data_IF_220338697074
#
_entry.id   IF_220338697074
#
_cell.length_a   1.000
_cell.length_b   1.000
_cell.length_c   1.000
_cell.angle_alpha   90.00
_cell.angle_beta   90.00
_cell.angle_gamma   90.00
#
_symmetry.space_group_name_H-M   'P 1'
#
loop_
_entity.id
_entity.type
_entity.pdbx_description
1 polymer ?
#
# COMPACT_ATOMS: atom_id res chain seq x y z
N UNK A 1 -50.40 -20.27 38.87
CA UNK A 1 -49.27 -21.12 38.95
C UNK A 1 -48.79 -20.40 37.52
N UNK A 2 -47.53 -20.14 37.29
CA UNK A 2 -46.53 -19.62 36.23
C UNK A 2 -45.30 -20.70 36.12
N UNK A 3 -45.71 -21.17 34.91
CA UNK A 3 -44.40 -22.13 34.49
C UNK A 3 -42.71 -21.83 35.20
N UNK A 4 -42.59 -22.57 35.74
CA UNK A 4 -40.69 -22.41 36.31
C UNK A 4 -39.83 -22.21 34.85
N UNK A 5 -39.01 -21.57 34.76
CA UNK A 5 -37.89 -21.54 33.58
C UNK A 5 -37.56 -22.41 33.62
N UNK A 6 -38.22 -23.49 32.81
CA UNK A 6 -37.31 -24.34 31.72
C UNK A 6 -35.73 -24.50 31.44
N UNK A 7 -35.00 -24.17 32.49
CA UNK A 7 -33.47 -23.60 31.68
C UNK A 7 -33.66 -25.28 31.33
N UNK A 8 -32.84 -24.87 29.93
CA UNK A 8 -33.27 -25.92 28.81
C UNK A 8 -31.82 -26.64 29.34
N UNK A 9 -32.22 -28.47 28.89
CA UNK A 9 -31.31 -29.37 29.65
C UNK A 9 -30.17 -29.51 28.60
N UNK A 10 -29.22 -29.53 28.73
CA UNK A 10 -27.72 -29.54 27.81
C UNK A 10 -27.77 -30.47 26.59
N UNK A 11 -28.77 -31.64 27.04
CA UNK A 11 -29.36 -32.18 25.35
C UNK A 11 -30.21 -31.57 24.43
N UNK A 12 -30.77 -30.63 24.89
CA UNK A 12 -31.88 -29.51 24.32
C UNK A 12 -30.58 -28.55 23.74
N UNK A 13 -29.96 -28.37 24.74
CA UNK A 13 -29.16 -26.93 23.95
C UNK A 13 -28.47 -27.76 22.77
N UNK A 14 -27.77 -28.95 22.89
CA UNK A 14 -27.00 -29.67 22.04
C UNK A 14 -28.01 -30.32 20.75
N UNK A 15 -29.22 -30.41 20.58
CA UNK A 15 -30.29 -31.08 20.09
C UNK A 15 -30.26 -29.40 19.20
N UNK A 16 -30.71 -28.38 19.75
CA UNK A 16 -30.93 -27.22 18.74
C UNK A 16 -29.73 -26.94 17.79
N UNK A 17 -28.68 -26.75 18.19
CA UNK A 17 -27.02 -26.55 17.98
C UNK A 17 -26.86 -27.66 16.75
N UNK A 18 -27.55 -28.73 17.00
CA UNK A 18 -26.90 -30.03 15.84
C UNK A 18 -28.31 -29.89 14.85
N UNK A 19 -29.87 -29.29 14.71
CA UNK A 19 -31.27 -28.82 14.50
C UNK A 19 -30.54 -27.65 13.13
N UNK A 20 -29.91 -26.48 13.98
CA UNK A 20 -29.23 -25.62 13.11
C UNK A 20 -28.33 -25.87 11.95
N UNK A 21 -27.31 -26.00 12.40
CA UNK A 21 -26.26 -26.59 11.98
C UNK A 21 -26.89 -28.07 10.25
N UNK A 22 -27.85 -28.32 10.80
CA UNK A 22 -28.10 -29.58 9.58
C UNK A 22 -29.30 -28.50 8.40
N UNK A 23 -29.95 -27.90 9.14
CA UNK A 23 -31.04 -27.01 8.15
C UNK A 23 -30.86 -25.88 7.74
N UNK A 24 -29.07 -25.27 8.43
CA UNK A 24 -28.25 -24.67 7.53
C UNK A 24 -29.03 -23.14 7.80
N UNK A 25 -30.49 -22.48 8.82
CA UNK A 25 -30.99 -21.70 8.56
C UNK A 25 -30.67 -20.66 9.75
N UNK A 26 -29.80 -20.03 9.24
CA UNK A 26 -29.56 -18.77 10.28
C UNK A 26 -30.84 -17.91 10.05
N UNK A 27 -30.99 -17.45 11.31
CA UNK A 27 -32.29 -16.53 11.66
C UNK A 27 -31.85 -15.35 10.84
N UNK A 28 -32.74 -14.17 9.80
CA UNK A 28 -32.13 -12.85 9.04
C UNK A 28 -31.82 -12.28 10.19
N UNK A 29 -30.33 -11.47 9.92
CA UNK A 29 -29.77 -10.58 11.43
C UNK A 29 -30.92 -9.66 11.00
N UNK A 30 -30.66 -8.87 12.26
CA UNK A 30 -30.88 -7.42 12.39
C UNK A 30 -31.06 -6.26 10.74
N UNK A 31 -31.31 -6.28 10.05
CA UNK A 31 -31.16 -5.37 9.19
C UNK A 31 -30.60 -4.00 9.85
N UNK A 32 -29.31 -3.85 9.60
CA UNK A 32 -27.99 -2.94 10.21
C UNK A 32 -28.84 -1.99 9.38
N UNK A 33 -29.04 -1.09 10.47
CA UNK A 33 -29.26 0.52 9.45
C UNK A 33 -27.74 0.89 8.64
N UNK A 34 -28.17 0.98 7.47
CA UNK A 34 -27.39 1.52 6.28
C UNK A 34 -26.22 2.76 7.08
N UNK A 35 -25.10 2.39 6.96
CA UNK A 35 -23.91 3.30 7.26
C UNK A 35 -24.29 4.87 6.75
N UNK A 36 -24.81 5.58 7.90
CA UNK A 36 -24.77 7.16 7.12
C UNK A 36 -23.56 6.95 6.63
N UNK A 37 -24.09 7.72 5.13
CA UNK A 37 -22.82 8.27 4.44
C UNK A 37 -21.66 9.42 5.74
N UNK A 38 -20.46 8.81 5.70
CA UNK A 38 -19.76 9.58 6.47
C UNK A 38 -19.82 11.08 4.98
N UNK A 39 -20.21 11.76 5.59
CA UNK A 39 -20.57 13.41 4.75
C UNK A 39 -18.99 13.21 3.96
N UNK A 40 -19.18 13.53 2.88
CA UNK A 40 -18.22 13.86 1.62
C UNK A 40 -17.24 14.75 1.64
N UNK A 41 -17.06 15.51 2.46
CA UNK A 41 -16.27 16.59 3.49
C UNK A 41 -15.56 16.36 3.65
N UNK A 42 -14.90 15.10 4.55
CA UNK A 42 -13.53 14.70 4.36
C UNK A 42 -12.39 13.98 3.37
N UNK A 43 -12.81 13.63 2.01
CA UNK A 43 -12.45 13.63 0.91
C UNK A 43 -11.47 14.37 -0.11
N UNK A 44 -12.00 16.00 1.20
CA UNK A 44 -11.29 17.23 0.65
C UNK A 44 -9.80 17.39 1.37
N UNK A 45 -10.26 16.76 2.78
CA UNK A 45 -8.34 16.73 4.08
C UNK A 45 -7.29 16.26 3.22
N UNK A 46 -7.66 15.02 1.48
CA UNK A 46 -6.44 14.86 1.21
C UNK A 46 -5.02 16.22 0.93
N UNK A 47 -3.75 15.97 2.02
CA UNK A 47 -2.96 16.96 2.02
C UNK A 47 -2.22 16.81 0.20
N UNK A 48 -2.68 17.90 -0.46
CA UNK A 48 -1.97 18.52 -1.38
C UNK A 48 -0.77 19.09 -1.01
N UNK A 49 0.20 18.12 -1.57
CA UNK A 49 1.68 18.31 -1.83
C UNK A 49 1.88 19.50 -2.36
N UNK A 50 1.11 20.41 -3.02
CA UNK A 50 1.50 21.49 -3.99
C UNK A 50 1.63 22.46 -3.12
N UNK A 51 2.04 22.91 -2.00
CA UNK A 51 2.17 24.24 -1.09
C UNK A 51 3.50 24.33 -1.06
N UNK A 52 4.09 25.50 -1.46
CA UNK A 52 5.74 25.67 -1.56
C UNK A 52 6.12 25.84 -0.24
N UNK A 53 6.75 25.29 0.16
CA UNK A 53 7.47 25.34 1.54
C UNK A 53 8.18 26.58 1.36
N UNK A 54 7.97 27.50 2.57
CA UNK A 54 7.92 29.06 2.78
C UNK A 54 9.73 28.85 2.85
N UNK A 55 10.31 29.78 1.62
CA UNK A 55 12.24 29.88 1.37
C UNK A 55 12.45 30.17 2.87
N UNK A 56 13.52 29.29 3.45
CA UNK A 56 14.14 29.66 4.74
C UNK A 56 14.82 31.58 4.80
N UNK A 57 14.35 31.96 5.80
CA UNK A 57 15.01 33.61 5.55
C UNK A 57 15.93 33.17 5.41
N UNK A 58 17.12 34.49 5.01
CA UNK A 58 18.65 34.86 4.81
C UNK A 58 19.14 34.63 6.44
N UNK A 59 19.65 33.82 6.24
CA UNK A 59 20.46 33.94 7.49
C UNK A 59 21.79 34.41 7.82
N UNK A 60 22.39 35.63 8.16
CA UNK A 60 23.07 36.57 8.39
C UNK A 60 24.31 35.90 7.75
N UNK A 61 25.03 36.75 6.93
CA UNK A 61 25.77 36.40 6.01
C UNK A 61 26.90 35.92 7.10
N UNK A 62 27.98 34.99 7.57
CA UNK A 62 28.78 34.01 8.04
C UNK A 62 30.23 34.84 6.73
N UNK A 63 30.72 35.90 7.77
CA UNK A 63 32.10 36.13 7.50
C UNK A 63 33.03 35.54 6.29
N UNK A 64 33.78 35.73 5.42
CA UNK A 64 34.18 35.35 4.72
C UNK A 64 35.59 34.39 5.26
N UNK A 65 35.75 32.96 5.89
CA UNK A 65 36.76 32.19 5.57
C UNK A 65 37.83 32.27 4.45
N UNK A 66 39.15 31.78 5.01
CA UNK A 66 40.33 32.31 3.92
C UNK A 66 39.56 31.30 2.80
N UNK A 67 39.94 31.41 1.37
CA UNK A 67 40.28 29.83 0.45
C UNK A 67 41.51 29.14 0.84
N UNK A 68 41.28 27.78 0.85
CA UNK A 68 42.22 26.57 0.83
C UNK A 68 42.36 26.72 -1.19
N UNK A 69 43.97 27.09 -1.05
CA UNK A 69 43.91 27.17 -2.88
C UNK A 69 43.86 25.48 -3.17
N UNK A 70 42.85 25.58 -4.74
CA UNK A 70 43.02 24.55 -5.62
C UNK A 70 44.25 24.36 -5.92
N UNK A 71 44.75 22.54 -5.48
CA UNK A 71 45.95 21.97 -6.64
C UNK A 71 46.13 20.47 -6.07
N UNK A 72 44.71 19.81 -6.86
CA UNK A 72 45.98 18.66 -7.58
C UNK A 72 44.56 17.74 -8.47
N UNK A 73 45.19 17.54 -9.45
CA UNK A 73 44.10 16.73 -10.39
C UNK A 73 44.63 15.15 -10.04
N UNK A 74 44.04 14.15 -10.05
CA UNK A 74 44.11 13.02 -10.33
C UNK A 74 44.65 12.53 -11.33
N UNK A 75 46.00 12.65 -12.14
CA UNK A 75 46.15 11.81 -13.54
C UNK A 75 45.77 10.36 -13.39
N UNK A 76 45.84 9.74 -14.80
CA UNK A 76 46.19 8.23 -15.15
C UNK A 76 45.50 7.40 -14.55
N UNK A 77 44.75 6.68 -15.64
CA UNK A 77 44.63 5.20 -15.37
C UNK A 77 45.03 5.11 -16.74
N UNK A 78 46.09 4.43 -16.70
CA UNK A 78 46.63 3.34 -18.29
C UNK A 78 46.03 2.01 -17.94
N UNK A 79 45.54 1.41 -19.02
CA UNK A 79 45.49 -0.16 -19.30
C UNK A 79 45.41 0.22 -20.84
N UNK A 80 46.15 -0.63 -21.41
CA UNK A 80 46.33 -1.13 -22.71
C UNK A 80 45.24 -1.60 -23.38
N UNK A 81 44.77 -0.96 -24.82
CA UNK A 81 44.01 -1.75 -25.62
C UNK A 81 44.44 -1.39 -26.89
N UNK A 82 45.64 -2.35 -27.95
CA UNK A 82 45.96 -2.60 -29.11
C UNK A 82 45.95 -1.56 -30.08
N UNK A 83 47.12 -1.07 -30.09
CA UNK A 83 47.09 -0.93 -31.70
C UNK A 83 46.57 -1.59 -32.82
N UNK A 84 45.27 -1.13 -33.65
CA UNK A 84 44.79 -1.41 -34.61
C UNK A 84 44.30 -0.12 -35.65
N UNK A 85 45.82 0.21 -36.50
CA UNK A 85 45.56 0.76 -37.86
C UNK A 85 44.73 0.55 -38.43
N UNK A 86 43.84 1.05 -38.65
CA UNK A 86 42.50 0.67 -39.85
C UNK A 86 42.59 2.28 -40.27
N UNK A 87 43.36 2.72 -41.61
CA UNK A 87 43.09 3.56 -42.33
C UNK A 87 41.30 3.89 -42.38
N UNK A 88 40.56 4.77 -42.16
CA UNK A 88 39.13 5.63 -42.05
C UNK A 88 39.10 5.50 -44.09
N UNK A 89 38.38 4.21 -44.42
CA UNK A 89 37.90 4.96 -45.41
C UNK A 89 36.43 5.29 -44.76
N UNK A 90 36.24 6.37 -45.87
CA UNK A 90 35.56 7.57 -46.14
C UNK A 90 34.28 6.80 -46.30
N UNK A 91 33.32 5.73 -45.45
CA UNK A 91 31.93 5.77 -45.43
C UNK A 91 30.71 7.07 -46.30
N UNK A 92 29.99 7.27 -47.02
CA UNK A 92 28.80 8.43 -47.13
C UNK A 92 28.29 8.70 -45.70
N UNK A 93 28.57 9.81 -44.96
CA UNK A 93 27.21 9.79 -43.88
C UNK A 93 26.41 10.32 -44.58
N UNK A 94 24.73 9.09 -44.07
CA UNK A 94 23.41 10.01 -44.82
C UNK A 94 23.15 11.03 -44.32
N UNK A 95 22.75 12.22 -45.22
CA UNK A 95 22.35 13.33 -44.85
C UNK A 95 20.88 13.24 -44.31
N UNK A 96 20.86 13.69 -42.90
CA UNK A 96 19.44 13.78 -42.55
C UNK A 96 18.28 14.59 -43.50
N UNK A 97 17.83 13.41 -43.91
CA UNK A 97 16.53 14.51 -44.81
C UNK A 97 16.17 15.70 -43.86
N UNK A 98 15.40 16.83 -44.18
CA UNK A 98 14.90 17.59 -43.59
C UNK A 98 13.55 17.07 -43.27
N UNK A 99 13.17 17.46 -41.95
CA UNK A 99 12.18 17.26 -41.26
C UNK A 99 11.07 17.87 -41.77
N UNK A 100 10.31 17.74 -42.79
CA UNK A 100 9.40 19.43 -43.11
C UNK A 100 8.23 18.88 -42.36
N UNK A 101 8.28 20.20 -41.38
CA UNK A 101 7.43 20.47 -40.45
C UNK A 101 5.99 20.30 -41.26
N UNK A 102 5.20 19.27 -41.71
CA UNK A 102 3.45 19.98 -42.27
C UNK A 102 2.86 19.87 -40.72
N UNK A 103 2.24 21.34 -41.09
CA UNK A 103 1.00 21.95 -39.78
C UNK A 103 0.15 20.99 -40.11
N UNK A 104 -0.85 20.93 -38.69
CA UNK A 104 -1.09 20.15 -38.56
C UNK A 104 -2.87 20.24 -39.29
N UNK A 105 -3.51 18.95 -39.72
CA UNK A 105 -4.72 19.43 -40.28
C UNK A 105 -5.70 18.96 -39.18
N UNK A 106 -6.92 19.16 -39.49
CA UNK A 106 -7.95 19.43 -38.99
C UNK A 106 -8.71 17.87 -38.36
N UNK A 107 -8.75 17.77 -36.71
CA UNK A 107 -9.23 16.37 -36.59
C UNK A 107 -10.73 15.96 -37.14
N UNK A 108 -10.36 14.44 -37.64
CA UNK A 108 -11.85 13.73 -38.38
C UNK A 108 -11.76 13.17 -36.64
N UNK A 109 -12.97 13.17 -36.38
CA UNK A 109 -14.03 12.38 -35.74
C UNK A 109 -13.56 10.72 -35.74
N UNK A 110 -13.33 10.42 -34.03
CA UNK A 110 -12.81 9.25 -33.47
C UNK A 110 -13.51 7.84 -34.47
N UNK A 111 -12.45 7.30 -35.06
CA UNK A 111 -12.59 6.22 -35.63
C UNK A 111 -12.18 4.90 -34.40
N UNK A 112 -13.27 4.30 -33.84
CA UNK A 112 -13.14 3.46 -32.74
C UNK A 112 -11.77 2.48 -32.32
N UNK A 113 -11.39 2.90 -31.23
CA UNK A 113 -10.37 2.59 -30.42
C UNK A 113 -10.26 0.88 -30.35
N UNK A 114 -10.80 0.18 -31.19
CA UNK A 114 -10.41 -1.19 -31.30
C UNK A 114 -10.22 -1.69 -32.86
N UNK A 115 -9.48 -1.19 -33.42
CA UNK A 115 -9.41 -1.52 -34.74
C UNK A 115 -7.26 -1.79 -34.46
N UNK A 116 -6.72 -1.28 -33.49
CA UNK A 116 -5.68 -1.19 -33.75
C UNK A 116 -4.87 -1.57 -32.10
N UNK A 117 -5.13 -2.83 -31.63
CA UNK A 117 -4.64 -3.45 -30.14
C UNK A 117 -3.15 -2.80 -29.85
N UNK A 118 -3.36 -1.58 -28.92
CA UNK A 118 -2.11 -1.20 -28.67
C UNK A 118 -1.28 -2.00 -28.11
N UNK A 119 -1.52 -3.68 -27.75
CA UNK A 119 -0.58 -4.32 -27.25
C UNK A 119 -0.44 -5.84 -28.29
N UNK A 120 0.48 -6.79 -28.63
CA UNK A 120 0.41 -7.92 -29.45
C UNK A 120 -0.28 -9.06 -28.45
N UNK A 121 -1.52 -9.92 -29.35
CA UNK A 121 -1.79 -10.75 -28.74
C UNK A 121 -0.61 -11.99 -28.03
N UNK A 122 0.14 -12.06 -28.49
CA UNK A 122 1.73 -12.98 -27.76
C UNK A 122 1.53 -12.19 -26.19
N UNK A 123 1.57 -10.81 -26.03
CA UNK A 123 2.27 -10.06 -24.99
C UNK A 123 1.22 -9.90 -24.03
N UNK A 124 -0.30 -10.49 -24.70
CA UNK A 124 -1.58 -10.44 -23.68
C UNK A 124 -1.37 -12.04 -22.94
N UNK A 125 -1.03 -12.75 -24.26
CA UNK A 125 -0.95 -14.46 -23.82
C UNK A 125 0.16 -14.27 -22.34
N UNK A 126 1.35 -13.98 -23.00
CA UNK A 126 2.46 -13.85 -21.88
C UNK A 126 2.07 -13.15 -20.32
N UNK A 127 1.54 -11.95 -20.39
CA UNK A 127 1.06 -11.19 -18.97
C UNK A 127 0.17 -12.35 -18.23
N UNK A 128 -0.61 -12.56 -19.15
CA UNK A 128 -1.65 -13.65 -18.69
C UNK A 128 -1.29 -15.00 -17.58
N UNK A 129 -0.27 -15.31 -18.52
CA UNK A 129 0.68 -16.67 -17.66
C UNK A 129 1.55 -16.18 -16.77
N UNK A 130 2.40 -14.65 -16.86
CA UNK A 130 2.89 -14.10 -15.66
C UNK A 130 2.11 -14.10 -14.39
N UNK A 131 1.37 -13.20 -14.54
CA UNK A 131 -0.02 -13.50 -13.58
C UNK A 131 -0.45 -14.12 -12.91
N UNK A 132 -1.06 -15.50 -13.85
CA UNK A 132 -1.39 -16.86 -13.39
C UNK A 132 -0.69 -17.64 -12.36
N UNK A 133 0.84 -17.16 -12.91
CA UNK A 133 1.96 -17.78 -11.83
C UNK A 133 2.13 -17.33 -10.89
N UNK A 134 2.14 -15.60 -10.99
CA UNK A 134 2.04 -15.05 -9.82
C UNK A 134 1.01 -15.47 -8.76
N UNK A 135 -0.20 -15.36 -9.00
CA UNK A 135 -1.04 -15.79 -8.23
C UNK A 135 -1.20 -17.01 -7.15
N UNK A 136 -0.50 -18.73 -8.09
CA UNK A 136 0.10 -19.35 -7.61
C UNK A 136 1.39 -19.91 -6.38
N UNK A 137 1.85 -18.64 -6.37
CA UNK A 137 3.20 -18.01 -5.87
C UNK A 137 2.42 -17.53 -4.58
N UNK A 138 1.74 -16.60 -4.60
CA UNK A 138 0.57 -15.94 -3.51
C UNK A 138 0.10 -16.90 -2.33
N UNK A 139 0.91 -17.40 -2.09
CA UNK A 139 0.28 -18.51 -0.78
C UNK A 139 0.00 -19.71 -0.68
N UNK A 140 0.66 -20.66 -0.27
CA UNK A 140 0.26 -22.00 -0.03
C UNK A 140 -0.30 -21.84 1.45
N UNK A 141 -1.76 -22.29 1.88
CA UNK A 141 -1.91 -21.44 3.21
C UNK A 141 -1.56 -22.87 3.91
N UNK A 142 -0.76 -22.83 4.74
CA UNK A 142 -1.14 -23.47 6.04
C UNK A 142 -2.11 -23.52 7.06
N UNK A 143 -2.70 -24.45 7.53
CA UNK A 143 -4.08 -24.58 8.01
C UNK A 143 -4.62 -23.62 9.05
N UNK A 144 -3.16 -22.79 9.59
CA UNK A 144 -3.66 -21.64 10.56
C UNK A 144 -3.57 -20.63 10.15
N UNK A 145 -3.02 -20.16 8.91
CA UNK A 145 -3.00 -18.90 8.65
C UNK A 145 -3.94 -18.66 7.38
N UNK A 146 -4.40 -17.15 7.47
CA UNK A 146 -5.51 -16.93 6.50
C UNK A 146 -5.28 -17.05 5.16
N UNK A 147 -4.62 -18.01 4.55
CA UNK A 147 -4.14 -17.65 3.27
C UNK A 147 -3.78 -16.44 2.92
N UNK A 148 -3.39 -15.10 3.46
CA UNK A 148 -3.47 -13.62 3.23
C UNK A 148 -2.35 -12.79 3.63
N UNK A 149 -2.23 -11.87 2.89
CA UNK A 149 -0.83 -11.06 3.64
C UNK A 149 -1.11 -10.74 5.40
N UNK A 150 -2.59 -10.39 5.24
CA UNK A 150 -3.09 -10.05 6.50
C UNK A 150 -3.15 -10.50 7.12
N UNK A 151 -2.96 -12.22 7.27
CA UNK A 151 -2.85 -13.06 7.95
C UNK A 151 -0.87 -13.47 8.71
N UNK A 152 -0.43 -12.99 7.85
CA UNK A 152 1.10 -12.62 7.92
C UNK A 152 1.40 -11.79 8.70
N UNK A 153 1.01 -10.61 8.66
CA UNK A 153 1.38 -9.30 9.22
C UNK A 153 0.55 -9.34 10.46
N UNK A 154 -0.49 -10.45 10.47
CA UNK A 154 -0.94 -10.45 12.36
C UNK A 154 -0.40 -11.35 12.73
N UNK A 155 0.08 -12.27 12.24
CA UNK A 155 1.14 -13.19 13.05
C UNK A 155 2.84 -12.64 13.42
N UNK A 156 3.06 -11.56 12.20
CA UNK A 156 4.28 -10.91 12.75
C UNK A 156 3.78 -9.64 13.80
N UNK A 157 2.86 -9.41 13.49
CA UNK A 157 2.06 -8.38 15.09
C UNK A 157 1.74 -8.56 15.87
N UNK A 158 1.40 -9.87 16.24
CA UNK A 158 0.81 -10.55 17.83
C UNK A 158 1.43 -10.54 18.67
N UNK A 159 3.15 -10.57 18.65
CA UNK A 159 3.89 -11.33 19.54
C UNK A 159 4.65 -9.07 20.28
N UNK A 160 5.02 -8.45 19.43
CA UNK A 160 5.28 -6.99 19.65
C UNK A 160 4.28 -6.26 20.38
N UNK A 161 2.73 -6.71 19.96
CA UNK A 161 1.19 -6.35 20.69
C UNK A 161 1.26 -6.65 21.89
N UNK A 162 1.82 -8.23 22.17
CA UNK A 162 1.68 -8.77 23.30
C UNK A 162 2.52 -8.55 24.06
N UNK A 163 3.84 -8.26 24.37
CA UNK A 163 5.14 -7.84 24.99
C UNK A 163 4.53 -6.18 25.31
N UNK A 164 3.92 -5.26 24.20
CA UNK A 164 4.01 -4.03 24.62
C UNK A 164 2.41 -4.08 25.82
N UNK A 165 1.81 -4.55 25.57
CA UNK A 165 0.35 -4.96 26.79
C UNK A 165 1.13 -5.70 27.53
N UNK A 166 1.33 -6.42 27.77
CA UNK A 166 2.48 -6.98 29.40
C UNK A 166 2.87 -6.24 29.85
N UNK A 167 3.96 -4.92 29.50
CA UNK A 167 4.68 -4.13 30.16
C UNK A 167 4.12 -2.73 29.87
N UNK A 168 2.67 -2.39 29.55
CA UNK A 168 1.98 -1.49 29.69
C UNK A 168 0.22 -1.37 30.12
N UNK A 169 -0.09 -2.26 29.69
CA UNK A 169 -1.33 -2.53 30.54
C UNK A 169 -1.98 -2.74 31.85
N UNK A 170 -0.11 -2.28 32.62
CA UNK A 170 -0.90 -2.36 34.25
C UNK A 170 -0.68 -1.06 34.80
N UNK A 171 -0.26 -0.67 33.96
CA UNK A 171 -0.25 1.35 34.74
C UNK A 171 -1.25 1.70 33.75
N UNK A 172 -2.10 1.45 32.88
CA UNK A 172 -3.11 1.74 31.97
C UNK A 172 -4.69 1.63 32.69
N UNK A 173 -4.35 0.25 33.46
CA UNK A 173 -5.01 0.30 34.39
C UNK A 173 -5.27 0.75 35.85
N UNK A 174 -4.38 0.59 36.25
CA UNK A 174 -4.16 1.60 37.67
C UNK A 174 -4.63 2.88 37.67
N UNK A 175 -4.23 3.82 36.49
CA UNK A 175 -4.71 5.07 36.30
C UNK A 175 -6.31 4.91 36.17
N UNK A 176 -6.62 4.14 34.84
CA UNK A 176 -8.22 3.87 35.14
C UNK A 176 -9.23 3.79 36.57
N UNK A 177 -8.58 2.57 37.00
CA UNK A 177 -8.80 2.60 38.18
C UNK A 177 -8.72 3.77 39.45
N UNK A 178 -7.45 4.17 39.66
CA UNK A 178 -7.55 5.73 40.34
C UNK A 178 -8.38 7.01 39.64
N UNK A 179 -8.65 6.94 38.49
CA UNK A 179 -9.96 7.84 37.99
C UNK A 179 -11.28 7.73 38.30
N UNK A 180 -11.90 6.00 38.08
CA UNK A 180 -12.72 5.48 38.63
C UNK A 180 -12.98 5.68 40.34
N UNK A 181 -12.00 5.38 40.84
CA UNK A 181 -12.01 5.54 42.66
C UNK A 181 -12.53 7.49 42.88
N UNK A 182 -11.69 8.54 42.07
CA UNK A 182 -11.60 9.33 42.13
C UNK A 182 -13.27 10.25 42.34
N UNK A 183 -13.68 9.60 41.49
CA UNK A 183 -15.17 10.18 40.82
C UNK A 183 -15.92 9.29 41.78
N UNK A 184 -15.83 8.44 42.11
CA UNK A 184 -16.85 7.62 43.65
C UNK A 184 -16.63 8.20 44.97
N UNK A 185 -15.62 8.59 45.07
CA UNK A 185 -15.43 9.09 46.42
C UNK A 185 -14.70 10.52 46.58
N UNK A 186 -15.59 11.33 45.12
CA UNK A 186 -15.78 12.55 44.90
C UNK A 186 -16.83 13.11 44.52
N UNK A 187 -18.35 12.69 45.05
CA UNK A 187 -19.78 12.26 44.45
C UNK A 187 -19.69 14.19 44.89
N UNK A 188 -19.83 15.02 44.01
CA UNK A 188 -20.17 16.39 44.14
C UNK A 188 -21.65 16.23 44.86
#
# INVERSE_FOLDING_TARGET
MGDMSAEPSMEDILASIKRVIKEGEAPPAPRRAAPRAIDDDHRDAVLELNEPLAAPAPMPAAAPAPAPTAAHAPASFTDAAEERTVAPAYAPSPTPAASSYAAPSPATPLADDDANPAVSPATVEATRGALGALSRLVVKPEPDSDGTLEGLVRDMLRPMLGEWLDQNLPRLVEQMVAREIAKITNPG
#
